data_IF_986424120192
#
_entry.id   IF_986424120192
#
_cell.length_a   1.000
_cell.length_b   1.000
_cell.length_c   1.000
_cell.angle_alpha   90.00
_cell.angle_beta   90.00
_cell.angle_gamma   90.00
#
_symmetry.space_group_name_H-M   'P 1'
#
loop_
_entity.id
_entity.type
_entity.pdbx_description
1 polymer ?
#
# COMPACT_ATOMS: atom_id res chain seq x y z
N UNK A 1 -25.53 28.97 -56.59
CA UNK A 1 -24.53 29.23 -55.74
C UNK A 1 -25.05 30.65 -54.77
N UNK A 2 -24.89 29.89 -53.30
CA UNK A 2 -25.31 30.45 -52.22
C UNK A 2 -24.08 31.59 -51.77
N UNK A 3 -24.20 32.72 -51.85
CA UNK A 3 -23.88 33.85 -51.34
C UNK A 3 -23.81 33.96 -49.59
N UNK A 4 -23.34 32.94 -49.28
CA UNK A 4 -23.09 32.79 -47.58
C UNK A 4 -22.10 34.87 -47.21
N UNK A 5 -23.23 35.08 -46.76
CA UNK A 5 -23.81 36.31 -46.11
C UNK A 5 -22.05 36.59 -45.37
N UNK A 6 -21.33 37.12 -45.89
CA UNK A 6 -20.10 37.74 -45.37
C UNK A 6 -20.35 38.50 -43.85
N UNK A 7 -21.21 38.75 -43.62
CA UNK A 7 -21.88 39.41 -42.11
C UNK A 7 -21.80 38.43 -41.67
N UNK A 8 -22.17 37.24 -41.58
CA UNK A 8 -22.64 36.14 -40.87
C UNK A 8 -21.61 35.40 -40.46
N UNK A 9 -19.98 35.29 -41.82
CA UNK A 9 -18.70 34.92 -41.47
C UNK A 9 -18.05 36.04 -40.45
N UNK A 10 -18.16 36.95 -40.42
CA UNK A 10 -18.00 38.07 -39.53
C UNK A 10 -18.05 38.04 -38.24
N UNK A 11 -19.08 37.98 -38.20
CA UNK A 11 -20.10 37.94 -36.72
C UNK A 11 -19.55 36.40 -36.24
N UNK A 12 -19.91 35.14 -36.92
CA UNK A 12 -19.41 34.01 -35.96
C UNK A 12 -18.03 33.73 -35.76
N UNK A 13 -17.01 34.46 -36.35
CA UNK A 13 -15.50 34.56 -36.77
C UNK A 13 -15.12 35.23 -35.02
N UNK A 14 -16.01 36.66 -34.46
CA UNK A 14 -15.61 37.45 -33.45
C UNK A 14 -16.20 36.61 -32.49
N UNK A 15 -17.41 35.63 -32.31
CA UNK A 15 -17.70 34.90 -31.47
C UNK A 15 -17.66 33.69 -30.72
N UNK A 16 -16.57 33.22 -31.76
CA UNK A 16 -15.64 32.23 -31.60
C UNK A 16 -14.55 32.72 -31.27
N UNK A 17 -14.32 33.55 -31.14
CA UNK A 17 -12.67 34.30 -30.82
C UNK A 17 -12.51 34.83 -29.40
N UNK A 18 -13.85 35.14 -28.64
CA UNK A 18 -13.98 35.48 -27.81
C UNK A 18 -13.67 34.58 -26.14
N UNK A 19 -13.99 33.09 -26.71
CA UNK A 19 -14.63 31.84 -25.68
C UNK A 19 -12.97 31.23 -25.62
N UNK A 20 -12.13 31.34 -25.57
CA UNK A 20 -11.10 30.35 -25.47
C UNK A 20 -9.73 30.50 -25.31
N UNK A 21 -9.32 31.86 -24.76
CA UNK A 21 -7.99 32.78 -23.76
C UNK A 21 -8.61 33.10 -23.00
N UNK A 22 -8.16 32.39 -21.81
CA UNK A 22 -8.18 33.28 -20.34
C UNK A 22 -7.04 34.92 -20.37
N UNK A 23 -7.05 35.60 -20.26
CA UNK A 23 -6.19 36.15 -20.07
C UNK A 23 -5.13 36.42 -19.42
N UNK A 24 -3.74 36.79 -18.98
CA UNK A 24 -2.51 36.92 -18.12
C UNK A 24 -2.72 37.16 -17.09
N UNK A 25 -4.40 37.98 -16.59
CA UNK A 25 -4.71 38.24 -15.13
C UNK A 25 -5.52 37.07 -14.12
N UNK A 26 -6.32 36.31 -15.15
CA UNK A 26 -6.97 35.23 -14.86
C UNK A 26 -6.20 33.96 -14.71
N UNK A 27 -5.39 33.94 -15.92
CA UNK A 27 -4.40 32.52 -15.33
C UNK A 27 -3.24 32.72 -14.43
N UNK A 28 -3.38 34.11 -13.66
CA UNK A 28 -2.21 34.75 -12.62
C UNK A 28 -3.04 34.36 -11.12
N UNK A 29 -4.48 34.78 -11.37
CA UNK A 29 -5.37 34.37 -10.63
C UNK A 29 -5.36 32.72 -10.18
N UNK A 30 -6.15 32.27 -11.48
CA UNK A 30 -5.92 30.31 -11.38
C UNK A 30 -4.93 30.41 -10.72
N UNK A 31 -3.95 30.42 -11.00
CA UNK A 31 -2.08 30.19 -10.28
C UNK A 31 -2.73 30.60 -8.75
N UNK A 32 -3.12 31.54 -8.59
CA UNK A 32 -2.74 31.86 -7.03
C UNK A 32 -4.12 31.27 -6.09
N UNK A 33 -5.17 30.70 -6.54
CA UNK A 33 -6.11 29.85 -6.36
C UNK A 33 -6.46 28.61 -7.01
N UNK A 34 -5.29 27.49 -6.73
CA UNK A 34 -5.33 25.98 -7.31
C UNK A 34 -6.94 25.83 -6.83
N UNK A 35 -8.10 25.51 -7.88
CA UNK A 35 -8.76 24.33 -7.33
C UNK A 35 -8.10 23.00 -6.73
N UNK A 36 -8.61 22.61 -5.95
CA UNK A 36 -8.17 21.12 -5.17
C UNK A 36 -7.52 19.95 -5.95
N UNK A 37 -8.05 19.86 -7.50
CA UNK A 37 -7.63 18.80 -8.34
C UNK A 37 -6.82 19.46 -9.62
N UNK A 38 -6.47 21.07 -9.60
CA UNK A 38 -5.89 22.10 -11.02
C UNK A 38 -4.42 22.38 -10.81
N UNK A 39 -3.76 22.03 -9.50
CA UNK A 39 -2.50 22.39 -9.17
C UNK A 39 -1.40 22.09 -10.49
N UNK A 40 -0.31 22.77 -10.54
CA UNK A 40 0.67 21.81 -11.80
C UNK A 40 1.69 20.47 -10.83
N UNK A 41 1.41 20.85 -9.60
CA UNK A 41 2.24 19.77 -8.77
C UNK A 41 1.26 18.46 -8.39
N UNK A 42 -0.13 18.76 -8.13
CA UNK A 42 -1.21 17.79 -8.55
C UNK A 42 -0.85 16.86 -9.84
N UNK A 43 -0.90 18.07 -10.95
CA UNK A 43 -0.29 17.33 -12.10
C UNK A 43 0.68 16.32 -12.40
N UNK A 44 1.71 17.07 -12.17
CA UNK A 44 3.10 16.26 -11.98
C UNK A 44 3.33 15.37 -11.44
N UNK A 45 2.78 15.25 -10.27
CA UNK A 45 2.36 13.45 -9.39
C UNK A 45 1.42 12.75 -9.77
N UNK A 46 0.54 13.45 -10.60
CA UNK A 46 -0.06 12.04 -11.43
C UNK A 46 0.75 11.58 -12.48
N UNK A 47 1.62 12.52 -13.31
CA UNK A 47 2.18 12.04 -14.41
C UNK A 47 3.55 10.92 -13.59
N UNK A 48 3.92 11.06 -12.47
CA UNK A 48 5.27 10.75 -12.21
C UNK A 48 4.12 9.48 -11.68
N UNK A 49 2.93 9.04 -11.29
CA UNK A 49 2.52 8.02 -10.74
C UNK A 49 1.44 7.03 -11.93
N UNK A 50 1.09 7.83 -13.04
CA UNK A 50 0.72 7.44 -14.14
C UNK A 50 0.48 5.61 -14.22
N UNK A 51 1.87 5.13 -14.14
CA UNK A 51 2.04 3.83 -14.59
C UNK A 51 3.12 2.67 -13.49
N UNK A 52 2.85 3.71 -12.44
CA UNK A 52 3.66 3.14 -10.93
C UNK A 52 2.95 2.49 -9.57
N UNK A 53 2.71 1.77 -10.01
CA UNK A 53 1.84 0.66 -8.55
C UNK A 53 2.89 0.22 -8.15
N UNK A 54 3.48 -0.09 -7.04
CA UNK A 54 2.83 1.22 -5.87
C UNK A 54 3.00 2.53 -6.17
N UNK A 55 2.64 3.50 -5.62
CA UNK A 55 2.95 4.81 -5.77
C UNK A 55 3.92 4.95 -5.68
N UNK A 56 4.58 6.03 -6.16
CA UNK A 56 6.41 6.73 -5.73
C UNK A 56 5.62 7.71 -4.90
N UNK A 57 5.33 7.99 -3.47
CA UNK A 57 5.25 9.00 -3.03
C UNK A 57 6.90 9.37 -1.96
N UNK A 58 6.95 10.40 -2.25
CA UNK A 58 8.37 11.29 -1.33
C UNK A 58 7.64 11.99 -0.19
N UNK A 59 7.78 12.47 0.46
CA UNK A 59 7.98 13.58 1.93
C UNK A 59 7.44 14.65 1.54
N UNK A 60 7.91 15.49 0.17
CA UNK A 60 7.68 16.98 -0.50
C UNK A 60 6.48 16.34 -1.24
N UNK A 61 5.76 15.14 -1.52
CA UNK A 61 4.54 15.27 -2.54
C UNK A 61 3.47 15.54 -1.29
N UNK A 62 3.27 15.01 0.07
CA UNK A 62 2.99 14.78 1.13
C UNK A 62 2.61 16.25 1.43
N UNK A 63 3.79 16.79 1.68
CA UNK A 63 3.55 18.07 2.58
C UNK A 63 2.97 19.30 1.06
N UNK A 64 3.10 19.19 -0.27
CA UNK A 64 2.44 19.90 -1.38
C UNK A 64 0.88 19.89 -1.44
N UNK A 65 0.61 18.30 -1.25
CA UNK A 65 -0.45 17.60 -1.10
C UNK A 65 -1.08 18.14 -0.13
N UNK A 66 -0.97 18.43 1.32
CA UNK A 66 -1.15 18.69 2.31
C UNK A 66 -1.90 20.78 1.96
N UNK A 67 -0.44 21.06 1.39
CA UNK A 67 -0.38 22.70 1.54
C UNK A 67 -2.05 23.24 0.30
N UNK A 68 -1.73 22.34 -0.83
CA UNK A 68 -2.67 22.54 -2.04
C UNK A 68 -4.57 21.84 -1.26
N UNK A 69 -4.44 20.83 -0.61
CA UNK A 69 -5.91 20.14 -0.12
C UNK A 69 -5.88 19.32 -0.91
N UNK A 70 -5.62 18.20 -1.51
CA UNK A 70 -5.40 17.91 -2.92
C UNK A 70 -7.08 16.92 -2.63
N UNK A 71 -7.12 16.28 -1.35
CA UNK A 71 -8.33 15.24 -1.18
C UNK A 71 -9.32 16.11 -0.74
N UNK A 72 -9.29 17.31 -0.19
CA UNK A 72 -10.58 18.27 -0.29
C UNK A 72 -11.54 18.11 1.12
N UNK A 73 -10.40 17.67 2.37
CA UNK A 73 -10.98 17.95 3.99
C UNK A 73 -9.85 18.45 4.70
N UNK A 74 -10.07 18.40 6.23
CA UNK A 74 -9.15 18.91 6.82
C UNK A 74 -8.48 17.33 7.39
N UNK A 75 -8.23 16.84 6.49
CA UNK A 75 -7.26 15.43 6.98
C UNK A 75 -6.38 16.06 8.42
N UNK A 76 -6.46 15.67 9.35
CA UNK A 76 -5.42 15.15 9.88
C UNK A 76 -5.21 13.94 9.38
N UNK A 77 -3.94 14.00 8.76
CA UNK A 77 -3.17 13.27 8.16
C UNK A 77 -2.36 12.94 9.61
N UNK A 78 -2.80 12.16 10.65
CA UNK A 78 -1.89 11.50 11.18
C UNK A 78 -1.41 10.63 10.63
N UNK A 79 -0.31 10.99 10.03
CA UNK A 79 0.19 9.44 9.48
C UNK A 79 0.29 8.52 10.77
N UNK A 80 -0.41 7.50 10.83
CA UNK A 80 -0.53 6.72 12.28
C UNK A 80 0.93 6.26 12.45
N UNK A 81 1.31 6.11 13.22
CA UNK A 81 2.71 5.66 13.61
C UNK A 81 2.75 4.37 13.38
N UNK A 82 3.34 4.33 12.56
CA UNK A 82 3.78 2.45 12.05
C UNK A 82 3.80 1.28 13.52
N UNK A 83 3.18 0.36 13.30
CA UNK A 83 3.54 -0.87 14.55
C UNK A 83 5.13 -1.32 14.28
N UNK A 84 5.68 -1.12 15.37
CA UNK A 84 6.89 -1.55 15.62
C UNK A 84 6.59 -3.21 15.96
N UNK A 85 7.30 -4.08 14.48
CA UNK A 85 7.20 -5.45 14.55
C UNK A 85 8.77 -5.91 14.53
N UNK A 86 9.53 -4.92 14.51
CA UNK A 86 11.00 -5.30 14.52
C UNK A 86 11.31 -6.41 15.78
N UNK A 87 12.58 -7.01 15.08
CA UNK A 87 12.73 -8.22 16.25
C UNK A 87 12.82 -9.26 16.28
N UNK A 88 13.15 -10.08 17.55
CA UNK A 88 12.59 -11.69 17.59
C UNK A 88 11.16 -11.78 17.90
N UNK A 89 10.56 -13.29 17.83
CA UNK A 89 9.25 -13.35 17.95
C UNK A 89 9.46 -14.78 17.74
N UNK A 90 8.35 -15.38 19.28
CA UNK A 90 8.18 -17.07 19.41
C UNK A 90 6.92 -17.19 19.87
N UNK A 91 6.35 -18.20 19.01
CA UNK A 91 5.19 -18.33 19.86
C UNK A 91 4.57 -20.41 19.00
N UNK A 92 3.69 -19.95 18.24
CA UNK A 92 2.65 -21.04 17.59
C UNK A 92 2.12 -21.00 16.28
N UNK A 93 2.21 -21.72 15.73
CA UNK A 93 0.95 -22.07 14.71
C UNK A 93 0.35 -23.15 14.95
N UNK A 94 -0.86 -22.67 14.04
CA UNK A 94 -1.69 -24.09 14.32
C UNK A 94 -2.71 -24.32 12.68
N UNK A 95 -2.65 -25.16 11.97
CA UNK A 95 -3.43 -25.91 11.23
C UNK A 95 -4.12 -26.71 11.03
N UNK A 96 -4.80 -27.65 10.04
CA UNK A 96 -5.03 -28.13 9.83
C UNK A 96 -3.73 -29.49 9.21
N UNK A 97 -4.34 -30.54 10.23
CA UNK A 97 -3.38 -32.08 10.26
C UNK A 97 -4.44 -32.99 9.66
N UNK A 98 -3.61 -34.17 8.48
CA UNK A 98 -3.94 -35.01 7.88
C UNK A 98 -4.50 -36.08 8.96
N UNK A 99 -4.61 -36.11 10.45
CA UNK A 99 -5.62 -36.99 11.05
C UNK A 99 -6.15 -35.95 12.30
N UNK A 100 -5.33 -34.88 13.02
CA UNK A 100 -5.88 -34.12 13.97
C UNK A 100 -5.25 -32.57 13.49
N UNK A 101 -6.20 -31.85 14.14
CA UNK A 101 -5.64 -30.32 14.08
C UNK A 101 -4.26 -30.23 14.45
N UNK A 102 -3.32 -29.49 14.20
CA UNK A 102 -1.73 -29.63 14.24
C UNK A 102 -1.76 -28.24 14.95
N UNK A 103 -0.61 -28.04 15.90
CA UNK A 103 -0.15 -27.28 16.71
C UNK A 103 1.37 -27.14 17.11
N UNK A 104 1.60 -25.81 16.55
CA UNK A 104 3.44 -26.47 16.94
C UNK A 104 4.12 -25.00 16.69
N UNK A 105 5.42 -25.35 17.19
CA UNK A 105 6.53 -23.80 17.48
C UNK A 105 6.36 -23.14 16.17
N UNK A 106 6.23 -21.89 16.65
CA UNK A 106 6.62 -20.78 15.47
C UNK A 106 7.69 -19.98 16.10
N UNK A 107 8.64 -19.29 14.60
CA UNK A 107 9.34 -18.24 14.80
C UNK A 107 9.56 -17.34 14.34
N UNK A 108 9.74 -16.30 14.39
CA UNK A 108 10.02 -15.00 13.47
C UNK A 108 11.27 -14.00 13.75
N UNK A 109 12.13 -13.64 13.09
CA UNK A 109 12.73 -12.51 13.15
C UNK A 109 12.80 -11.38 12.02
N UNK A 110 12.27 -10.72 12.62
CA UNK A 110 12.24 -9.00 11.44
C UNK A 110 13.20 -7.87 11.73
N UNK A 111 13.20 -7.61 10.27
CA UNK A 111 14.28 -6.16 10.83
C UNK A 111 13.18 -5.54 9.72
N UNK A 112 12.97 -4.13 10.28
CA UNK A 112 12.10 -3.14 10.09
C UNK A 112 12.91 -2.00 9.68
N UNK A 113 12.76 -1.35 8.92
CA UNK A 113 12.95 0.41 8.39
C UNK A 113 11.84 0.83 7.63
N UNK A 114 10.90 1.75 8.49
CA UNK A 114 9.73 2.17 8.13
C UNK A 114 8.82 1.38 7.87
N UNK A 115 8.06 1.41 6.86
CA UNK A 115 6.88 0.70 5.92
C UNK A 115 7.33 -0.98 5.81
N UNK A 116 8.94 -0.81 5.36
CA UNK A 116 9.39 -2.23 4.57
C UNK A 116 10.33 -3.07 6.01
N UNK A 117 10.29 -3.85 4.68
CA UNK A 117 11.55 -4.81 6.15
C UNK A 117 11.48 -6.21 5.70
N UNK A 118 12.47 -6.68 6.15
CA UNK A 118 12.64 -8.37 5.35
C UNK A 118 12.53 -9.05 6.70
N UNK A 119 12.57 -10.60 6.73
CA UNK A 119 12.82 -11.57 7.98
C UNK A 119 12.61 -12.68 7.45
N UNK A 120 12.75 -13.98 8.94
CA UNK A 120 12.38 -15.08 8.19
C UNK A 120 11.50 -15.72 9.87
N UNK A 121 10.77 -16.56 8.64
CA UNK A 121 9.57 -17.44 9.22
C UNK A 121 9.64 -18.32 10.03
N UNK A 122 10.10 -18.94 10.86
CA UNK A 122 10.15 -20.58 11.04
C UNK A 122 8.79 -21.00 11.70
N UNK A 123 8.02 -22.28 10.76
CA UNK A 123 7.13 -23.27 11.76
C UNK A 123 7.63 -24.80 11.33
N UNK A 124 7.90 -25.15 12.80
CA UNK A 124 8.11 -26.51 13.20
C UNK A 124 7.03 -27.36 12.89
N UNK A 125 7.74 -29.32 12.40
CA UNK A 125 6.49 -29.43 12.22
C UNK A 125 5.67 -29.83 11.10
N UNK A 126 5.87 -28.84 9.85
CA UNK A 126 4.40 -28.63 8.86
C UNK A 126 4.73 -29.83 7.79
N UNK A 127 5.87 -30.77 7.84
CA UNK A 127 5.03 -31.94 6.91
C UNK A 127 3.86 -32.56 7.08
N UNK A 128 2.74 -33.14 6.48
CA UNK A 128 1.24 -33.26 6.50
C UNK A 128 0.84 -32.40 7.28
N UNK A 129 1.12 -30.98 7.46
CA UNK A 129 -0.06 -29.94 7.46
C UNK A 129 -0.81 -28.94 5.93
N UNK A 130 -1.99 -28.44 6.43
CA UNK A 130 -2.29 -28.22 5.06
C UNK A 130 -2.25 -26.52 5.47
N UNK A 131 -0.48 -25.96 5.12
CA UNK A 131 -0.43 -25.31 5.18
C UNK A 131 0.59 -25.08 3.14
N UNK A 132 0.90 -23.79 3.27
CA UNK A 132 1.25 -23.35 1.98
C UNK A 132 2.53 -24.23 1.90
N UNK A 133 3.01 -24.79 -0.21
CA UNK A 133 3.92 -25.52 0.04
C UNK A 133 5.41 -25.27 0.10
N UNK A 134 5.43 -23.91 0.23
CA UNK A 134 6.51 -23.80 0.58
C UNK A 134 7.09 -23.54 1.93
N UNK A 135 6.07 -23.29 2.76
CA UNK A 135 6.37 -23.49 3.89
C UNK A 135 6.29 -25.25 4.80
N UNK A 136 5.49 -26.34 3.97
CA UNK A 136 5.70 -27.50 3.88
C UNK A 136 7.29 -27.70 4.04
N UNK A 137 7.92 -27.41 2.78
CA UNK A 137 9.17 -27.72 2.28
C UNK A 137 10.66 -27.18 3.44
N UNK A 138 10.02 -26.20 3.08
CA UNK A 138 11.62 -25.14 4.24
C UNK A 138 10.88 -23.88 5.32
N UNK A 139 9.55 -24.40 5.85
CA UNK A 139 9.14 -23.73 7.15
C UNK A 139 10.17 -24.02 8.29
N UNK A 140 10.59 -25.89 8.35
CA UNK A 140 11.55 -26.07 10.01
C UNK A 140 13.02 -25.24 9.48
N UNK A 141 13.51 -24.81 8.33
CA UNK A 141 14.83 -24.19 8.22
C UNK A 141 14.11 -22.83 8.16
N UNK A 142 12.78 -21.89 7.98
CA UNK A 142 12.71 -20.55 8.25
C UNK A 142 12.87 -20.19 6.56
N UNK A 143 11.29 -20.12 6.50
CA UNK A 143 11.07 -19.22 4.71
C UNK A 143 11.35 -17.63 5.04
N UNK A 144 11.94 -17.23 4.13
CA UNK A 144 12.22 -15.71 3.32
C UNK A 144 10.89 -14.86 3.57
N UNK A 145 10.99 -13.86 4.00
CA UNK A 145 9.72 -12.84 3.96
C UNK A 145 9.99 -11.35 4.22
N UNK A 146 9.15 -10.66 3.09
CA UNK A 146 9.50 -9.10 2.96
C UNK A 146 8.06 -8.83 3.30
N UNK A 147 8.36 -7.86 4.56
CA UNK A 147 7.47 -6.92 5.24
C UNK A 147 6.80 -5.50 4.36
N UNK A 148 5.40 -5.33 5.20
CA UNK A 148 4.92 -4.12 4.42
C UNK A 148 4.27 -4.15 5.29
N UNK A 149 4.66 -2.88 6.49
CA UNK A 149 3.85 -2.75 8.01
C UNK A 149 2.77 -1.54 7.88
N UNK A 150 1.96 -1.48 8.29
CA UNK A 150 1.22 -0.59 8.19
C UNK A 150 0.71 -0.20 10.15
N UNK A 151 -0.25 0.75 10.47
CA UNK A 151 -0.12 1.24 11.46
C UNK A 151 -0.63 -0.05 12.75
N UNK A 152 -0.86 -0.85 12.05
CA UNK A 152 -1.82 -1.76 13.45
C UNK A 152 -0.97 -3.23 13.21
N UNK A 153 -0.33 -3.53 12.41
CA UNK A 153 0.39 -4.82 12.33
C UNK A 153 1.85 -5.01 10.63
N UNK A 154 1.59 -5.90 10.44
CA UNK A 154 2.31 -6.24 9.23
C UNK A 154 1.65 -7.20 8.03
N UNK A 155 1.91 -6.95 6.54
CA UNK A 155 1.83 -7.87 6.03
C UNK A 155 2.98 -8.66 5.46
N UNK A 156 2.97 -10.06 5.57
CA UNK A 156 4.60 -10.53 5.73
C UNK A 156 4.13 -11.40 4.15
N UNK A 157 4.65 -11.32 3.15
CA UNK A 157 4.97 -12.14 1.97
C UNK A 157 6.59 -12.83 1.54
N UNK A 158 5.92 -13.23 0.73
CA UNK A 158 7.37 -13.95 0.08
C UNK A 158 8.15 -13.58 -0.64
N UNK A 159 9.08 -13.20 -0.66
CA UNK A 159 9.87 -12.20 -1.55
C UNK A 159 9.81 -11.87 -3.32
N UNK A 160 9.44 -13.27 -3.71
CA UNK A 160 9.41 -13.56 -5.53
C UNK A 160 8.14 -13.54 -6.20
N UNK A 161 7.10 -14.36 -5.29
CA UNK A 161 5.66 -14.20 -5.41
C UNK A 161 4.97 -13.94 -4.05
N UNK A 162 3.73 -13.59 -4.23
CA UNK A 162 3.05 -12.77 -2.88
C UNK A 162 1.98 -14.72 -2.93
N UNK A 163 1.90 -15.04 -4.18
CA UNK A 163 0.93 -16.28 -3.80
C UNK A 163 1.59 -17.32 -3.06
N UNK A 164 2.94 -17.53 -3.29
CA UNK A 164 3.85 -18.35 -2.11
C UNK A 164 3.43 -18.44 -1.54
N UNK A 165 3.29 -17.48 -0.33
CA UNK A 165 3.19 -17.26 0.48
C UNK A 165 2.44 -15.55 1.13
N UNK A 166 1.40 -15.91 1.57
CA UNK A 166 1.24 -14.33 2.41
C UNK A 166 0.46 -14.75 3.69
N UNK A 167 0.70 -14.13 4.50
CA UNK A 167 0.53 -13.50 6.04
C UNK A 167 -0.11 -12.38 6.83
N UNK A 168 -1.14 -12.69 7.24
CA UNK A 168 -1.55 -10.65 7.70
C UNK A 168 -1.37 -11.00 9.12
N UNK A 169 -0.99 -9.70 9.98
CA UNK A 169 -0.39 -10.13 11.10
C UNK A 169 -0.85 -8.83 12.22
N UNK A 170 -1.64 -8.88 13.02
CA UNK A 170 -2.29 -8.00 13.56
C UNK A 170 -0.86 -8.00 15.47
N UNK A 171 -0.35 -6.14 15.44
CA UNK A 171 0.23 -6.09 17.02
C UNK A 171 -1.16 -5.33 17.84
N UNK A 172 -0.87 -6.50 18.75
CA UNK A 172 -1.85 -6.11 20.05
C UNK A 172 -0.37 -6.21 21.13
N UNK A 173 -0.23 -4.80 21.79
CA UNK A 173 0.65 -5.21 22.81
C UNK A 173 2.53 -5.57 21.86
N UNK A 174 2.44 -6.52 22.93
CA UNK A 174 3.80 -7.64 22.69
C UNK A 174 3.45 -8.48 22.01
N UNK A 175 2.39 -9.03 21.47
CA UNK A 175 2.03 -9.87 20.34
C UNK A 175 1.46 -10.09 19.09
N UNK A 176 1.88 -10.56 18.11
CA UNK A 176 1.80 -10.56 17.07
C UNK A 176 0.76 -11.53 16.60
N UNK A 177 -0.50 -11.74 16.01
CA UNK A 177 -1.80 -12.29 15.68
C UNK A 177 -1.67 -12.24 14.39
N UNK A 178 -2.20 -13.47 14.08
CA UNK A 178 -2.72 -13.51 12.80
C UNK A 178 -3.25 -14.86 11.94
N UNK A 179 -3.32 -14.96 10.35
CA UNK A 179 -3.74 -15.69 9.60
C UNK A 179 -2.38 -15.67 8.65
N UNK A 180 -2.06 -17.04 7.75
CA UNK A 180 -1.90 -17.24 6.35
C UNK A 180 -2.93 -17.17 5.82
N UNK A 181 -2.79 -16.56 4.42
CA UNK A 181 -3.77 -16.85 3.24
C UNK A 181 -3.53 -18.02 2.97
N UNK A 182 -3.60 -19.12 2.37
CA UNK A 182 -3.88 -20.49 1.67
C UNK A 182 -5.08 -21.01 1.84
N UNK A 183 -5.25 -21.47 0.22
CA UNK A 183 -6.95 -22.07 -0.11
C UNK A 183 -6.86 -23.56 0.76
N UNK A 184 -8.02 -23.86 1.17
CA UNK A 184 -8.37 -25.35 1.57
C UNK A 184 -8.26 -25.17 3.60
N UNK A 185 -7.38 -24.37 4.27
CA UNK A 185 -7.65 -24.27 5.57
C UNK A 185 -6.67 -22.92 6.51
N UNK A 186 -7.26 -22.09 7.27
CA UNK A 186 -7.03 -21.19 8.30
C UNK A 186 -5.57 -21.79 8.44
N UNK A 187 -4.46 -21.27 8.11
CA UNK A 187 -3.27 -21.11 9.43
C UNK A 187 -2.98 -20.64 10.49
N UNK A 188 -3.50 -20.10 12.06
CA UNK A 188 -3.04 -19.30 12.31
C UNK A 188 -1.53 -19.08 13.50
N UNK A 189 -1.36 -17.77 13.45
CA UNK A 189 -0.11 -17.55 13.93
C UNK A 189 -0.26 -16.99 15.44
N UNK A 190 0.43 -17.00 16.41
CA UNK A 190 0.33 -16.20 17.43
C UNK A 190 1.95 -16.42 18.00
N UNK A 191 2.51 -15.16 18.00
CA UNK A 191 3.50 -14.74 18.35
C UNK A 191 3.94 -13.64 19.09
N UNK A 192 4.93 -13.83 20.77
CA UNK A 192 4.65 -12.99 21.65
C UNK A 192 6.07 -12.41 21.18
N UNK A 193 6.62 -11.32 21.70
CA UNK A 193 8.00 -10.99 21.53
C UNK A 193 9.21 -11.72 22.37
N UNK A 194 9.89 -11.73 21.43
CA UNK A 194 10.80 -12.38 22.31
C UNK A 194 11.74 -11.61 23.64
N UNK A 195 12.14 -11.74 24.58
CA UNK A 195 12.84 -11.00 25.31
C UNK A 195 14.31 -11.02 24.81
#
# INVERSE_FOLDING_TARGET
MHCLNLRIMIVGGVLLGTTACASSEEWAMWREHPAHFASGHHLAFSLKNRFAPPLLSEPRDVAVAQTEGWWGGPFDVRVAALADVAGRWVGTWSGRGVMAPRTSRAEARFEQVGRWGEGRLLLADTLAAAVPEVVRWEGARGIRVVLDVGATGVVLRHPEDARLFRAELTLEGARLAGRVDHEGAPVRLVLARAR
#
